data_IF_903115402509
#
_entry.id   IF_903115402509
#
_cell.length_a   1.000
_cell.length_b   1.000
_cell.length_c   1.000
_cell.angle_alpha   90.00
_cell.angle_beta   90.00
_cell.angle_gamma   90.00
#
_symmetry.space_group_name_H-M   'P 1'
#
loop_
_entity.id
_entity.type
_entity.pdbx_description
1 polymer ?
#
# COMPACT_ATOMS: atom_id res chain seq x y z
N UNK A 1 15.15 -33.91 21.25
CA UNK A 1 14.41 -33.28 21.33
C UNK A 1 14.23 -31.89 21.41
N UNK A 2 14.44 -31.24 21.13
CA UNK A 2 14.39 -30.07 21.48
C UNK A 2 13.06 -29.47 22.36
N UNK A 3 13.40 -29.00 24.10
CA UNK A 3 12.15 -28.22 24.72
C UNK A 3 12.13 -26.97 23.29
N UNK A 4 10.78 -26.67 22.56
CA UNK A 4 10.63 -25.68 22.35
C UNK A 4 10.04 -24.63 23.54
N UNK A 5 10.37 -23.95 24.68
CA UNK A 5 9.61 -23.51 25.36
C UNK A 5 8.12 -22.59 25.12
N UNK A 6 7.66 -23.49 25.10
CA UNK A 6 5.94 -22.43 24.95
C UNK A 6 5.19 -21.40 25.80
N UNK A 7 6.20 -21.34 26.91
CA UNK A 7 5.87 -20.53 27.95
C UNK A 7 6.04 -18.70 27.40
N UNK A 8 7.21 -18.64 26.95
CA UNK A 8 7.58 -17.12 26.28
C UNK A 8 7.13 -17.12 24.44
N UNK A 9 6.45 -18.20 23.95
CA UNK A 9 5.22 -17.60 22.95
C UNK A 9 4.51 -16.88 22.89
N UNK A 10 4.09 -15.78 22.81
CA UNK A 10 2.99 -14.81 22.75
C UNK A 10 3.21 -13.84 24.29
N UNK A 11 4.32 -13.79 24.94
CA UNK A 11 4.25 -12.57 26.15
C UNK A 11 4.41 -11.27 25.41
N UNK A 12 3.89 -10.47 25.88
CA UNK A 12 3.76 -8.55 25.40
C UNK A 12 4.91 -8.04 25.63
N UNK A 13 5.99 -8.36 26.38
CA UNK A 13 7.03 -8.15 26.84
C UNK A 13 7.94 -8.50 26.04
N UNK A 14 8.45 -9.55 25.54
CA UNK A 14 9.03 -10.25 24.63
C UNK A 14 8.43 -9.65 22.92
N UNK A 15 7.37 -9.89 23.06
CA UNK A 15 6.94 -9.13 21.67
C UNK A 15 7.27 -7.39 21.54
N UNK A 16 6.86 -6.61 22.45
CA UNK A 16 7.72 -5.37 22.73
C UNK A 16 9.18 -5.21 22.05
N UNK A 17 9.80 -6.02 22.75
CA UNK A 17 11.49 -6.23 22.98
C UNK A 17 11.84 -7.25 21.19
N UNK A 18 11.09 -7.94 20.80
CA UNK A 18 11.36 -8.09 19.37
C UNK A 18 11.20 -7.38 18.36
N UNK A 19 9.93 -6.56 18.29
CA UNK A 19 9.70 -5.33 17.47
C UNK A 19 10.82 -3.78 18.14
N UNK A 20 11.22 -3.77 18.59
CA UNK A 20 12.27 -2.74 19.09
C UNK A 20 13.79 -3.39 18.61
N UNK A 21 14.15 -4.54 18.32
CA UNK A 21 15.59 -4.89 17.68
C UNK A 21 15.00 -5.55 16.29
N UNK A 22 13.47 -5.42 15.52
CA UNK A 22 13.44 -5.40 14.59
C UNK A 22 13.88 -4.21 14.17
N UNK A 23 13.32 -3.46 14.64
CA UNK A 23 13.20 -1.81 14.37
C UNK A 23 14.84 -1.32 14.15
N UNK A 24 15.49 -1.55 14.98
CA UNK A 24 17.00 -1.40 15.11
C UNK A 24 17.94 -1.88 14.45
N UNK A 25 17.92 -3.18 13.82
CA UNK A 25 17.85 -4.11 12.84
C UNK A 25 17.70 -3.75 11.10
N UNK A 26 16.49 -2.90 11.37
CA UNK A 26 16.42 -2.54 10.05
C UNK A 26 15.82 -1.25 9.62
N UNK A 27 16.36 -0.07 10.38
CA UNK A 27 17.07 1.98 10.65
C UNK A 27 15.46 1.91 10.61
N UNK A 28 14.43 1.37 11.21
CA UNK A 28 13.40 1.78 11.25
C UNK A 28 12.76 2.99 12.80
N UNK A 29 12.84 3.84 12.27
CA UNK A 29 11.77 4.61 13.50
C UNK A 29 10.70 4.19 14.30
N UNK A 30 9.96 3.62 13.69
CA UNK A 30 8.78 2.70 14.46
C UNK A 30 8.02 1.87 13.32
N UNK A 31 7.66 0.77 13.53
CA UNK A 31 6.49 0.17 12.84
C UNK A 31 5.56 -0.02 13.87
N UNK A 32 4.38 0.05 13.62
CA UNK A 32 3.17 0.03 13.89
C UNK A 32 1.51 -0.74 12.78
N UNK A 33 0.87 -1.52 13.89
CA UNK A 33 -0.02 -2.09 13.09
C UNK A 33 -1.34 -1.70 13.78
N UNK A 34 -2.14 -1.49 13.23
CA UNK A 34 -3.35 -0.27 13.27
C UNK A 34 -4.68 -1.14 12.87
N UNK A 35 -5.72 -1.10 13.66
CA UNK A 35 -7.13 -1.81 13.34
C UNK A 35 -7.45 -1.32 12.07
N UNK A 36 -7.79 -1.90 11.34
CA UNK A 36 -8.95 -2.06 9.76
C UNK A 36 -9.90 -2.35 9.92
N UNK A 37 -11.00 -2.23 9.13
CA UNK A 37 -12.66 -2.79 8.66
C UNK A 37 -12.55 -3.86 8.10
N UNK A 38 -12.33 -5.00 8.58
CA UNK A 38 -12.75 -5.90 7.68
C UNK A 38 -13.37 -6.96 8.30
N UNK A 39 -13.87 -8.38 7.65
CA UNK A 39 -14.91 -8.98 8.30
C UNK A 39 -14.27 -9.69 9.34
N UNK A 40 -12.87 -9.82 8.96
CA UNK A 40 -11.93 -10.56 10.14
C UNK A 40 -10.84 -9.67 10.57
N UNK A 41 -10.39 -9.92 11.67
CA UNK A 41 -9.22 -9.21 12.63
C UNK A 41 -8.32 -9.08 11.43
N UNK A 42 -8.70 -8.00 11.19
CA UNK A 42 -7.19 -7.54 9.83
C UNK A 42 -6.39 -6.02 10.15
N UNK A 43 -5.27 -6.01 10.05
CA UNK A 43 -4.33 -4.61 10.38
C UNK A 43 -3.73 -4.19 9.19
N UNK A 44 -3.83 -2.88 9.05
CA UNK A 44 -2.86 -1.90 8.40
C UNK A 44 -1.56 -1.87 9.49
N UNK A 45 -0.24 -1.64 8.39
CA UNK A 45 0.74 -1.08 8.87
C UNK A 45 0.95 0.02 8.34
N UNK A 46 1.81 0.73 9.54
CA UNK A 46 2.58 2.26 9.17
C UNK A 46 4.15 1.74 9.66
N UNK A 47 5.01 2.14 8.63
CA UNK A 47 6.77 1.80 8.66
C UNK A 47 7.28 3.26 8.50
N UNK A 48 7.71 3.56 9.26
CA UNK A 48 8.85 4.83 9.45
C UNK A 48 10.44 4.47 9.89
N UNK A 49 10.72 5.01 8.58
CA UNK A 49 12.45 5.05 8.31
C UNK A 49 13.33 5.69 8.87
N UNK A 50 14.01 5.77 9.80
CA UNK A 50 15.63 6.80 10.06
C UNK A 50 15.92 8.23 8.92
N UNK A 51 16.06 7.29 7.92
CA UNK A 51 15.80 8.43 6.96
C UNK A 51 14.98 9.38 6.28
N UNK A 52 13.97 9.24 7.18
CA UNK A 52 12.50 9.86 6.68
C UNK A 52 11.44 9.75 5.23
N UNK A 53 11.56 8.64 4.96
CA UNK A 53 10.58 7.62 4.29
C UNK A 53 9.93 7.06 5.07
N UNK A 54 8.38 7.00 4.47
CA UNK A 54 7.42 6.16 5.40
C UNK A 54 6.73 5.46 4.55
N UNK A 55 6.71 4.14 4.51
CA UNK A 55 5.09 3.46 3.69
C UNK A 55 4.20 3.03 4.77
N UNK A 56 3.02 2.88 4.33
CA UNK A 56 1.84 2.26 4.82
C UNK A 56 1.13 1.61 3.96
N UNK A 57 0.66 0.26 4.63
CA UNK A 57 -0.16 -0.62 3.85
C UNK A 57 -1.14 -1.09 4.45
N UNK A 58 -2.32 -0.68 3.73
CA UNK A 58 -3.75 -0.92 4.33
C UNK A 58 -4.01 -2.10 4.66
N UNK A 59 -3.45 -3.26 4.03
CA UNK A 59 -4.00 -4.58 4.58
C UNK A 59 -5.39 -4.83 3.32
N UNK A 60 -6.33 -5.74 3.94
CA UNK A 60 -7.75 -5.22 3.47
C UNK A 60 -8.54 -4.56 4.28
N UNK A 61 -9.15 -4.08 3.78
CA UNK A 61 -10.21 -3.07 4.71
C UNK A 61 -11.17 -2.23 3.73
N UNK A 62 -12.52 -2.25 4.19
CA UNK A 62 -13.27 -0.94 3.75
C UNK A 62 -12.43 0.38 4.25
N UNK A 63 -13.11 1.64 3.91
CA UNK A 63 -12.76 2.90 4.58
C UNK A 63 -12.61 2.75 5.70
N UNK A 64 -11.57 3.22 6.45
CA UNK A 64 -10.81 2.78 7.80
C UNK A 64 -9.86 4.42 8.15
N UNK A 65 -10.85 5.60 9.02
CA UNK A 65 -10.43 6.74 9.59
C UNK A 65 -8.92 6.41 10.60
N UNK A 66 -8.58 5.46 11.02
CA UNK A 66 -7.75 5.16 12.06
C UNK A 66 -6.36 5.00 11.05
N UNK A 67 -6.28 4.41 9.83
CA UNK A 67 -5.36 4.43 9.12
C UNK A 67 -4.97 5.25 8.54
N UNK A 68 -5.91 6.24 8.09
CA UNK A 68 -5.84 7.80 7.94
C UNK A 68 -5.24 8.51 9.02
N UNK A 69 -4.91 8.77 10.20
CA UNK A 69 -4.48 9.03 11.14
C UNK A 69 -3.09 8.83 11.17
N UNK A 70 -2.84 7.58 11.39
CA UNK A 70 -1.76 6.65 11.52
C UNK A 70 -0.81 7.18 10.71
N UNK A 71 -1.15 7.24 9.75
CA UNK A 71 -0.49 7.62 7.95
C UNK A 71 -0.30 8.50 7.55
N UNK A 72 -0.81 9.25 8.30
CA UNK A 72 -0.32 11.49 7.86
C UNK A 72 0.61 11.54 7.15
N UNK A 73 0.47 12.15 5.95
CA UNK A 73 1.97 12.69 4.93
C UNK A 73 3.22 11.39 5.13
N UNK A 74 2.58 10.28 4.90
CA UNK A 74 3.57 9.29 4.09
C UNK A 74 4.34 8.98 2.92
N UNK A 75 5.47 8.82 2.83
CA UNK A 75 6.04 8.93 1.55
C UNK A 75 4.90 7.99 0.85
N UNK A 76 4.43 6.59 0.94
CA UNK A 76 3.76 5.93 0.08
C UNK A 76 2.81 5.17 0.63
N UNK A 77 1.38 5.62 0.36
CA UNK A 77 0.47 4.57 0.68
C UNK A 77 -0.12 3.19 -0.09
N UNK A 78 0.37 1.84 0.00
CA UNK A 78 -0.11 0.99 -0.56
C UNK A 78 -1.56 0.34 -0.58
N UNK A 79 -2.58 0.57 -0.72
CA UNK A 79 -4.14 0.53 -0.47
C UNK A 79 -4.66 -1.21 -1.69
N UNK A 80 -5.42 -1.70 -1.04
CA UNK A 80 -6.30 -2.63 -1.57
C UNK A 80 -7.30 -1.80 -2.20
N UNK A 81 -7.69 -1.94 -3.58
CA UNK A 81 -8.66 -1.47 -4.20
C UNK A 81 -9.26 -2.36 -5.30
N UNK A 82 -9.82 -3.38 -4.56
CA UNK A 82 -11.00 -4.64 -4.51
C UNK A 82 -12.28 -4.49 -5.72
N UNK A 83 -12.63 -3.04 -5.23
CA UNK A 83 -13.64 -3.10 -6.22
C UNK A 83 -14.25 -1.91 -7.09
N UNK A 84 -14.91 -2.15 -8.16
CA UNK A 84 -15.26 -0.99 -8.53
C UNK A 84 -16.09 -0.09 -8.23
N UNK A 85 -15.85 1.23 -8.37
CA UNK A 85 -16.79 2.16 -8.11
C UNK A 85 -18.32 2.22 -7.93
N UNK A 86 -18.56 1.46 -8.75
CA UNK A 86 -20.21 1.26 -9.63
C UNK A 86 -20.71 0.28 -8.61
N UNK A 87 -19.79 -0.40 -7.54
CA UNK A 87 -19.90 -1.94 -7.00
C UNK A 87 -19.62 -1.52 -5.12
N UNK A 88 -19.89 0.12 -5.12
CA UNK A 88 -19.86 0.62 -3.66
C UNK A 88 -20.60 -0.55 -2.16
N UNK A 89 -21.81 -0.74 -2.49
CA UNK A 89 -22.75 -1.27 -1.95
C UNK A 89 -21.96 -2.67 -1.57
N UNK A 90 -21.70 -3.91 -2.60
CA UNK A 90 -20.62 -4.96 -2.44
C UNK A 90 -19.48 -4.77 -1.80
N UNK A 91 -18.50 -3.98 -2.15
CA UNK A 91 -17.75 -3.45 -1.52
C UNK A 91 -17.93 -3.24 0.18
N UNK A 92 -18.66 -2.33 0.22
CA UNK A 92 -19.35 -2.41 1.84
C UNK A 92 -20.05 -4.04 2.86
N UNK A 93 -20.52 -4.37 1.93
CA UNK A 93 -20.83 -5.73 2.49
C UNK A 93 -19.91 -6.48 2.37
N UNK A 94 -18.71 -6.88 1.92
CA UNK A 94 -17.42 -7.30 1.91
C UNK A 94 -16.12 -6.39 2.49
N UNK A 95 -16.54 -5.48 3.39
CA UNK A 95 -15.76 -4.94 4.05
C UNK A 95 -14.23 -4.88 3.41
N UNK A 96 -14.25 -4.38 1.98
CA UNK A 96 -13.47 -3.93 1.06
C UNK A 96 -13.16 -2.50 0.73
N UNK A 97 -12.80 -1.63 0.15
CA UNK A 97 -12.37 -0.58 -0.71
C UNK A 97 -12.60 -0.41 -2.24
N UNK A 98 -13.49 0.73 -2.67
CA UNK A 98 -13.55 0.73 -4.04
C UNK A 98 -12.14 1.62 -4.45
N UNK A 99 -12.17 1.97 -5.87
CA UNK A 99 -10.40 2.49 -6.09
C UNK A 99 -10.89 4.20 -5.77
N UNK A 100 -11.94 4.90 -6.15
CA UNK A 100 -12.36 5.70 -5.39
C UNK A 100 -12.20 5.82 -3.83
N UNK A 101 -13.03 4.97 -3.25
CA UNK A 101 -12.63 4.97 -1.57
C UNK A 101 -11.06 4.85 -1.10
N UNK A 102 -10.20 4.03 -1.64
CA UNK A 102 -8.54 4.12 -1.67
C UNK A 102 -7.92 5.60 -1.81
N UNK A 103 -8.43 6.15 -3.08
CA UNK A 103 -7.56 7.17 -3.84
C UNK A 103 -8.03 8.37 -2.86
N UNK A 104 -9.35 8.37 -1.91
CA UNK A 104 -10.02 9.18 -0.94
C UNK A 104 -8.94 9.39 0.02
N UNK A 105 -8.59 7.82 0.50
CA UNK A 105 -8.38 7.42 1.72
C UNK A 105 -6.31 8.53 1.79
N UNK A 106 -5.99 8.25 0.71
CA UNK A 106 -4.68 8.70 0.39
C UNK A 106 -4.68 10.58 0.36
N UNK A 107 -5.48 11.00 -0.31
CA UNK A 107 -5.37 12.37 -0.55
C UNK A 107 -5.72 12.92 0.68
N UNK A 108 -6.77 12.10 2.18
CA UNK A 108 -7.41 12.70 3.37
C UNK A 108 -5.95 12.45 3.90
N UNK A 109 -4.78 11.32 3.79
CA UNK A 109 -3.81 10.78 4.64
C UNK A 109 -2.70 11.61 4.20
N UNK A 110 -2.81 12.76 3.23
CA UNK A 110 -1.50 13.68 2.21
C UNK A 110 -0.44 12.77 1.80
N UNK A 111 -0.54 11.71 1.68
CA UNK A 111 0.73 11.24 0.67
C UNK A 111 0.98 11.36 -0.18
N UNK A 112 2.49 11.28 -0.39
CA UNK A 112 2.96 11.77 -1.91
C UNK A 112 2.83 10.71 -3.00
N UNK A 113 2.77 9.39 -2.64
CA UNK A 113 2.19 8.28 -3.46
C UNK A 113 1.25 7.72 -3.03
N UNK A 114 0.18 6.85 -4.41
CA UNK A 114 -0.74 6.17 -3.90
C UNK A 114 -0.37 4.72 -4.81
N UNK A 115 -0.45 3.85 -4.41
CA UNK A 115 -0.18 2.48 -5.34
C UNK A 115 -1.18 1.51 -4.96
N UNK A 116 -2.30 1.41 -6.14
CA UNK A 116 -3.51 0.74 -5.81
C UNK A 116 -3.32 -0.82 -5.92
N UNK A 117 -3.66 -1.89 -5.47
CA UNK A 117 -3.12 -3.10 -5.28
C UNK A 117 -4.33 -3.65 -5.20
N UNK A 118 -4.06 -5.67 -5.22
CA UNK A 118 -5.24 -6.36 -4.82
C UNK A 118 -6.68 -6.09 -5.39
N UNK A 119 -6.50 -6.20 -6.75
CA UNK A 119 -7.91 -5.89 -7.87
C UNK A 119 -8.69 -7.37 -7.51
N UNK A 120 -9.78 -7.43 -7.76
CA UNK A 120 -10.33 -8.58 -8.19
C UNK A 120 -10.38 -9.00 -9.70
N UNK A 121 -9.93 -9.99 -9.55
CA UNK A 121 -10.00 -11.37 -10.74
C UNK A 121 -10.91 -10.80 -11.76
N UNK A 122 -12.24 -10.37 -11.83
CA UNK A 122 -13.27 -10.20 -13.12
C UNK A 122 -13.58 -8.74 -13.43
N UNK A 123 -12.29 -8.04 -13.01
CA UNK A 123 -11.93 -6.75 -13.87
C UNK A 123 -11.16 -6.84 -15.05
N UNK A 124 -11.40 -6.95 -15.98
CA UNK A 124 -10.07 -7.24 -16.95
C UNK A 124 -10.01 -5.78 -17.51
N UNK A 125 -10.76 -4.98 -17.24
CA UNK A 125 -10.13 -3.08 -17.18
C UNK A 125 -9.91 -2.57 -16.36
N UNK A 126 -8.05 -1.95 -16.19
CA UNK A 126 -8.16 -1.21 -15.68
C UNK A 126 -8.68 0.47 -15.62
N UNK A 127 -8.89 1.22 -14.00
CA UNK A 127 -9.29 2.46 -14.38
C UNK A 127 -8.57 3.39 -14.84
N UNK A 128 -8.79 3.73 -16.37
CA UNK A 128 -8.28 4.41 -17.12
C UNK A 128 -8.03 5.75 -16.61
N UNK A 129 -9.67 6.01 -16.20
CA UNK A 129 -10.27 6.98 -15.65
C UNK A 129 -9.87 7.89 -14.11
N UNK A 130 -8.69 7.21 -13.44
CA UNK A 130 -8.50 8.07 -12.01
C UNK A 130 -7.17 8.38 -12.37
N UNK A 131 -6.51 8.11 -12.98
CA UNK A 131 -4.69 8.35 -12.96
C UNK A 131 -4.31 9.49 -13.59
N UNK A 132 -5.34 10.57 -14.20
CA UNK A 132 -4.97 11.62 -14.90
C UNK A 132 -5.37 13.00 -14.02
N UNK A 133 -5.08 12.83 -12.68
CA UNK A 133 -5.21 14.00 -12.16
C UNK A 133 -3.37 14.35 -11.94
N UNK A 134 -2.88 15.81 -12.07
CA UNK A 134 -1.58 16.17 -11.73
C UNK A 134 -1.57 16.37 -10.18
N UNK A 135 -2.48 16.25 -9.55
CA UNK A 135 -3.00 16.86 -7.98
C UNK A 135 -2.16 15.34 -7.04
N UNK A 136 -1.11 15.35 -6.45
CA UNK A 136 -1.09 14.97 -5.51
C UNK A 136 -2.14 13.93 -4.75
N UNK A 137 -2.31 12.56 -4.24
CA UNK A 137 -1.14 11.68 -4.32
C UNK A 137 -0.79 11.32 -5.78
N UNK A 138 0.17 11.09 -6.23
CA UNK A 138 0.88 10.38 -7.75
C UNK A 138 0.05 8.99 -7.50
N UNK A 139 -0.78 8.81 -8.74
CA UNK A 139 -1.37 7.51 -8.52
C UNK A 139 -1.01 6.22 -9.36
N UNK A 140 -0.84 5.41 -8.74
CA UNK A 140 -0.42 3.97 -9.64
C UNK A 140 -0.86 2.99 -9.63
N UNK A 141 -0.85 2.08 -10.33
CA UNK A 141 -2.09 0.75 -10.64
C UNK A 141 -0.68 -0.26 -10.49
N UNK A 142 -0.78 -0.96 -9.29
CA UNK A 142 0.42 -2.31 -9.07
C UNK A 142 0.23 -2.96 -10.43
N UNK A 143 0.84 -3.75 -10.71
CA UNK A 143 0.95 -4.94 -11.85
C UNK A 143 2.03 -6.07 -11.80
N UNK A 144 1.48 -7.41 -11.50
CA UNK A 144 2.37 -8.37 -11.14
C UNK A 144 3.92 -8.51 -11.42
N UNK A 145 4.59 -8.77 -10.51
CA UNK A 145 6.31 -8.57 -10.89
C UNK A 145 6.65 -7.10 -11.25
N UNK A 146 5.97 -6.36 -11.33
CA UNK A 146 6.16 -4.96 -11.20
C UNK A 146 7.53 -4.53 -10.13
N UNK A 147 8.43 -3.96 -11.11
CA UNK A 147 9.59 -3.53 -10.07
C UNK A 147 9.72 -1.84 -10.00
N UNK A 148 9.34 -1.09 -9.31
CA UNK A 148 9.02 0.32 -9.04
C UNK A 148 9.87 0.97 -8.65
N UNK A 149 10.65 1.88 -8.74
CA UNK A 149 11.64 3.38 -8.13
C UNK A 149 9.85 3.84 -7.76
N UNK A 150 10.28 4.74 -6.00
CA UNK A 150 9.03 5.30 -5.47
C UNK A 150 8.96 7.05 -6.22
N UNK A 151 9.95 7.23 -6.47
CA UNK A 151 10.45 8.10 -6.99
C UNK A 151 10.09 8.56 -8.75
N UNK A 152 10.11 7.36 -8.99
CA UNK A 152 9.78 6.87 -10.93
C UNK A 152 8.03 6.60 -11.10
N UNK A 153 7.30 6.70 -9.85
CA UNK A 153 6.18 6.21 -9.77
C UNK A 153 5.15 6.83 -10.73
N UNK A 154 5.49 8.34 -11.13
CA UNK A 154 4.75 9.34 -12.17
C UNK A 154 5.16 9.25 -13.69
N UNK A 155 6.03 8.47 -13.85
CA UNK A 155 6.28 7.27 -15.30
C UNK A 155 4.99 6.09 -15.43
N UNK A 156 4.87 5.93 -14.38
CA UNK A 156 3.98 4.67 -14.84
C UNK A 156 2.50 5.19 -15.65
N UNK A 157 2.42 6.74 -15.11
CA UNK A 157 1.11 7.42 -16.02
C UNK A 157 1.25 7.70 -16.94
N UNK A 158 2.02 7.67 -18.09
CA UNK A 158 2.62 7.87 -18.96
C UNK A 158 2.47 6.69 -20.05
N UNK A 159 3.31 5.74 -19.20
CA UNK A 159 2.79 3.67 -19.88
C UNK A 159 1.65 3.32 -20.00
N UNK A 160 0.76 3.25 -19.09
CA UNK A 160 -0.37 3.08 -19.05
C UNK A 160 -1.21 2.60 -19.76
N UNK A 161 -1.34 3.76 -21.26
CA UNK A 161 -2.16 3.10 -22.28
C UNK A 161 -1.53 2.47 -23.43
N UNK A 162 0.13 2.34 -23.51
CA UNK A 162 0.84 1.16 -23.80
C UNK A 162 0.52 -0.11 -23.20
N UNK A 163 0.93 -0.36 -21.55
CA UNK A 163 0.44 -1.42 -20.91
C UNK A 163 -0.88 -1.91 -21.01
N UNK A 164 -2.00 -1.00 -20.88
CA UNK A 164 -3.62 -1.50 -21.20
C UNK A 164 -3.85 -2.31 -22.53
N UNK A 165 -3.37 -1.29 -23.51
CA UNK A 165 -3.15 -2.02 -25.51
C UNK A 165 -2.48 -3.87 -25.22
N UNK A 166 -1.18 -4.11 -24.70
CA UNK A 166 -0.54 -5.00 -24.47
C UNK A 166 -1.55 -6.11 -23.49
N UNK A 167 -2.31 -5.56 -22.55
CA UNK A 167 -2.90 -6.54 -21.72
C UNK A 167 -4.39 -6.94 -22.27
N UNK A 168 -4.97 -6.13 -22.82
CA UNK A 168 -5.91 -6.31 -24.04
C UNK A 168 -6.14 -7.14 -24.66
N UNK A 169 -4.73 -7.15 -25.48
CA UNK A 169 -4.72 -8.04 -26.67
C UNK A 169 -4.25 -9.89 -26.21
N UNK A 170 -4.31 -9.99 -24.89
CA UNK A 170 -4.19 -11.31 -24.63
C UNK A 170 -5.53 -11.66 -23.96
N UNK A 171 -6.54 -13.11 -24.81
CA UNK A 171 -7.71 -13.02 -24.31
C UNK A 171 -7.31 -14.41 -22.80
N UNK A 172 -6.45 -14.44 -22.46
CA UNK A 172 -5.71 -15.46 -21.44
C UNK A 172 -5.46 -15.17 -19.91
N UNK A 173 -5.07 -13.74 -20.30
CA UNK A 173 -4.55 -13.22 -19.28
C UNK A 173 -6.36 -12.94 -17.95
N UNK A 174 -5.88 -13.80 -17.04
CA UNK A 174 -6.82 -13.39 -16.44
C UNK A 174 -5.98 -12.50 -15.10
N UNK A 175 -6.72 -11.31 -14.83
CA UNK A 175 -5.84 -10.89 -13.68
C UNK A 175 -5.66 -11.70 -11.82
N UNK A 176 -5.03 -12.17 -12.06
CA UNK A 176 -5.03 -12.53 -10.73
C UNK A 176 -3.28 -12.53 -10.50
N UNK A 177 -2.76 -11.45 -9.48
CA UNK A 177 -3.12 -11.02 -8.17
C UNK A 177 -2.91 -11.83 -6.95
N UNK A 178 -1.38 -11.96 -7.28
CA UNK A 178 -0.39 -12.07 -5.80
C UNK A 178 0.51 -10.28 -5.98
N UNK A 179 0.61 -9.44 -6.17
CA UNK A 179 1.53 -8.51 -6.38
C UNK A 179 2.72 -8.08 -5.71
N UNK A 180 3.59 -8.99 -5.77
CA UNK A 180 4.56 -9.03 -5.11
C UNK A 180 5.71 -7.82 -5.81
N UNK A 181 5.71 -6.45 -5.56
CA UNK A 181 5.81 -5.35 -5.72
C UNK A 181 7.15 -4.94 -5.20
N UNK A 182 8.43 -5.02 -6.17
CA UNK A 182 9.32 -4.67 -5.61
C UNK A 182 9.61 -3.04 -5.73
N UNK A 183 9.80 -2.74 -4.01
CA UNK A 183 9.85 -1.00 -3.90
C UNK A 183 11.58 -1.00 -3.65
N UNK A 184 11.85 0.14 -4.49
CA UNK A 184 13.20 0.99 -4.60
C UNK A 184 13.31 1.93 -4.39
N UNK A 185 13.77 2.60 -2.98
CA UNK A 185 13.86 4.12 -2.80
C UNK A 185 15.16 4.69 -3.82
N UNK A 186 14.85 5.99 -3.75
CA UNK A 186 16.44 6.60 -4.95
C UNK A 186 17.17 6.95 -4.09
N UNK A 187 18.57 6.41 -4.27
CA UNK A 187 19.43 6.89 -3.71
C UNK A 187 19.70 8.32 -3.89
N UNK A 188 19.52 8.99 -2.85
CA UNK A 188 19.53 10.40 -2.56
C UNK A 188 18.23 11.99 -2.72
N UNK A 189 17.11 11.13 -2.79
CA UNK A 189 15.67 11.52 -2.48
C UNK A 189 15.72 12.50 -1.26
N UNK A 190 16.36 12.30 -0.47
CA UNK A 190 16.37 13.12 0.76
C UNK A 190 17.41 14.11 1.19
N UNK A 191 18.19 14.65 0.25
CA UNK A 191 18.26 16.15 0.43
C UNK A 191 18.23 16.60 1.52
N UNK A 192 19.29 16.94 2.75
CA UNK A 192 18.97 17.55 4.07
C UNK A 192 19.23 19.09 3.39
N UNK A 193 18.10 19.96 3.14
CA UNK A 193 18.62 21.50 3.08
C UNK A 193 18.66 21.58 4.75
N UNK A 194 20.25 21.76 4.64
CA UNK A 194 21.01 22.39 5.33
C UNK A 194 20.49 23.70 5.55
N UNK A 195 20.26 24.53 6.45
CA UNK A 195 19.77 25.67 6.28
C UNK A 195 21.47 26.60 6.64
N UNK A 196 22.11 27.09 5.53
CA UNK A 196 22.96 28.20 5.56
C UNK A 196 22.76 29.55 5.18
#
# INVERSE_FOLDING_TARGET
MLDVDLDGFMSDATSRARAEAMCQALGLQSFTCVDVYHRTRCYGTVIRHMDGWSIVFSGDTAPCGNLIKAGQNATLLIHEASMRDEEEEQARAKAHSTFRQAIDIGRKMHVQHTLLTHFSARYHKSPHTLTASSQAPILTLAYDLARLRIGDMWKMNIHIVGLECSLLLDPNISQVVFTVITLTLNPGAFGFGALQ
#
